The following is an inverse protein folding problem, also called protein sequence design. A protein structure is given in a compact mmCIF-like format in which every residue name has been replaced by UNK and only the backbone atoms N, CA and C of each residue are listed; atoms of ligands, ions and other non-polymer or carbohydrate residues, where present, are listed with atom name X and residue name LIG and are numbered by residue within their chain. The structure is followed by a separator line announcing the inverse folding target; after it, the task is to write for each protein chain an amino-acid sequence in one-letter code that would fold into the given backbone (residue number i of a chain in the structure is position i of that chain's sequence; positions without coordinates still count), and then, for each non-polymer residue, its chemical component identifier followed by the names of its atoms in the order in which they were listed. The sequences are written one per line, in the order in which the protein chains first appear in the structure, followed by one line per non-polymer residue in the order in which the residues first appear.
data_IF_921678258087
#
_entry.id   IF_921678258087
#
_cell.length_a   1.000
_cell.length_b   1.000
_cell.length_c   1.000
_cell.angle_alpha   90.00
_cell.angle_beta   90.00
_cell.angle_gamma   90.00
#
_symmetry.space_group_name_H-M   'P 1'
#
loop_
_entity.id
_entity.type
_entity.pdbx_description
1 polymer ?
#
# COMPACT_ATOMS: atom_id res chain seq x y z
N UNK A 1 -5.82 -2.31 20.94
CA UNK A 1 -6.05 -3.82 20.09
C UNK A 1 -5.12 -4.24 19.07
N UNK A 2 -5.14 -2.82 18.05
CA UNK A 2 -3.86 -2.84 16.70
C UNK A 2 -2.61 -3.56 16.97
N UNK A 3 -2.33 -2.46 17.99
CA UNK A 3 -0.85 -1.92 18.77
C UNK A 3 0.00 -3.35 18.82
N UNK A 4 -1.16 -4.26 19.37
CA UNK A 4 -0.46 -5.67 19.78
C UNK A 4 -0.12 -6.85 18.96
N UNK A 5 -0.45 -6.47 17.52
CA UNK A 5 -0.39 -7.69 16.39
C UNK A 5 1.44 -7.98 15.58
N UNK A 6 1.89 -8.04 16.69
CA UNK A 6 3.29 -7.83 16.17
C UNK A 6 3.50 -9.14 15.79
N UNK A 7 4.57 -9.41 15.01
CA UNK A 7 5.51 -11.03 14.85
C UNK A 7 5.12 -11.82 15.89
N UNK A 8 5.49 -11.47 17.37
CA UNK A 8 5.38 -11.97 18.42
C UNK A 8 4.06 -12.53 19.06
N UNK A 9 2.95 -12.25 17.81
CA UNK A 9 1.66 -12.45 18.88
C UNK A 9 1.62 -14.00 18.94
N UNK A 10 2.55 -15.20 17.88
CA UNK A 10 1.96 -16.17 18.23
C UNK A 10 2.61 -16.78 19.09
N UNK A 11 3.65 -16.69 20.32
CA UNK A 11 3.77 -16.89 21.19
C UNK A 11 3.31 -16.65 22.25
N UNK A 12 2.28 -15.40 22.41
CA UNK A 12 1.31 -15.08 23.28
C UNK A 12 -0.29 -15.71 23.09
N UNK A 13 -0.63 -16.70 23.46
CA UNK A 13 -2.04 -17.44 22.91
C UNK A 13 -3.12 -16.65 23.71
N UNK A 14 -2.81 -16.28 24.84
CA UNK A 14 -4.05 -15.87 25.48
C UNK A 14 -4.09 -14.64 24.91
N UNK A 15 -3.00 -13.55 24.88
CA UNK A 15 -3.37 -12.45 24.11
C UNK A 15 -3.99 -12.44 22.86
N UNK A 16 -3.66 -13.21 22.29
CA UNK A 16 -4.29 -13.06 20.57
C UNK A 16 -6.22 -13.67 21.13
N UNK A 17 -6.50 -14.88 22.14
CA UNK A 17 -7.53 -14.55 22.19
C UNK A 17 -8.22 -14.03 23.09
N UNK A 18 -8.21 -13.03 23.40
CA UNK A 18 -8.29 -11.45 24.35
C UNK A 18 -8.73 -10.62 22.82
N UNK A 19 -7.77 -10.45 22.11
CA UNK A 19 -7.79 -9.01 21.24
C UNK A 19 -8.62 -10.15 19.75
N UNK A 20 -8.88 -11.65 19.56
CA UNK A 20 -9.99 -11.85 19.10
C UNK A 20 -11.16 -11.45 19.59
N UNK A 21 -11.71 -11.78 21.02
CA UNK A 21 -12.67 -11.67 21.77
C UNK A 21 -13.14 -10.18 21.95
N UNK A 22 -12.24 -9.73 21.78
CA UNK A 22 -12.09 -7.46 21.80
C UNK A 22 -12.93 -7.23 20.20
N UNK A 23 -12.19 -7.71 19.41
CA UNK A 23 -12.98 -7.42 18.29
C UNK A 23 -13.93 -7.50 17.50
N UNK A 24 -14.65 -9.14 18.01
CA UNK A 24 -16.11 -8.73 18.26
C UNK A 24 -16.72 -8.08 19.14
N UNK A 25 -16.26 -8.18 19.85
CA UNK A 25 -17.43 -7.35 20.84
C UNK A 25 -17.24 -5.50 20.28
N UNK A 26 -16.45 -5.19 19.92
CA UNK A 26 -16.13 -4.10 19.56
C UNK A 26 -17.31 -3.68 18.13
N UNK A 27 -17.30 -4.89 17.34
CA UNK A 27 -17.75 -4.81 15.96
C UNK A 27 -19.26 -5.02 16.20
N UNK A 28 -19.61 -5.55 17.70
CA UNK A 28 -21.24 -5.38 17.46
C UNK A 28 -21.51 -4.29 18.37
N UNK A 29 -20.98 -3.72 19.43
CA UNK A 29 -21.03 -1.99 19.80
C UNK A 29 -21.08 -1.20 18.45
N UNK A 30 -20.23 -1.49 17.30
CA UNK A 30 -20.75 -0.68 16.39
C UNK A 30 -21.62 -0.43 15.39
N UNK A 31 -21.94 -1.70 15.55
CA UNK A 31 -23.36 -2.32 14.38
C UNK A 31 -24.49 -1.43 15.02
N UNK A 32 -24.47 -1.88 16.99
CA UNK A 32 -25.83 -0.90 17.83
C UNK A 32 -25.48 0.46 17.72
N UNK A 33 -24.61 1.10 17.25
CA UNK A 33 -24.37 2.67 17.06
C UNK A 33 -24.74 3.12 15.47
N UNK A 34 -24.80 2.24 14.97
CA UNK A 34 -25.04 2.30 13.58
C UNK A 34 -26.40 2.07 12.94
N UNK A 35 -26.78 1.30 13.73
CA UNK A 35 -28.51 1.31 13.90
C UNK A 35 -29.55 2.27 14.94
N UNK A 36 -28.39 2.82 15.94
CA UNK A 36 -29.10 3.92 16.99
C UNK A 36 -29.18 4.91 15.68
N UNK A 37 -27.97 5.58 14.48
CA UNK A 37 -27.61 6.86 13.86
C UNK A 37 -28.90 6.57 12.70
N UNK A 38 -29.38 5.39 12.15
CA UNK A 38 -29.91 5.09 11.46
C UNK A 38 -31.67 5.49 11.92
N UNK A 39 -31.93 5.05 12.74
CA UNK A 39 -33.03 5.24 13.34
C UNK A 39 -33.34 6.54 14.01
N UNK A 40 -32.53 7.54 14.68
CA UNK A 40 -32.33 8.66 14.97
C UNK A 40 -32.38 9.58 13.72
N UNK A 41 -31.29 9.48 12.63
CA UNK A 41 -31.57 10.86 11.34
C UNK A 41 -32.18 10.55 10.52
N UNK A 42 -32.86 8.81 10.28
CA UNK A 42 -33.14 8.99 9.38
C UNK A 42 -32.60 8.15 7.73
N UNK A 43 -32.81 7.76 7.13
CA UNK A 43 -31.75 7.24 5.85
C UNK A 43 -31.36 8.35 4.69
N UNK A 44 -32.07 9.10 4.93
CA UNK A 44 -32.11 9.97 3.54
C UNK A 44 -30.56 11.25 4.39
N UNK A 45 -30.96 11.67 5.75
CA UNK A 45 -30.08 12.58 6.58
C UNK A 45 -28.60 11.76 7.03
N UNK A 46 -28.85 10.67 6.41
CA UNK A 46 -27.34 9.43 6.94
C UNK A 46 -26.53 9.19 5.80
N UNK A 47 -27.35 9.06 4.68
CA UNK A 47 -26.63 8.88 3.28
C UNK A 47 -26.03 10.28 2.73
N UNK A 48 -26.26 11.73 3.03
CA UNK A 48 -26.01 12.78 2.94
C UNK A 48 -24.26 13.42 2.99
N UNK A 49 -24.31 12.64 4.57
CA UNK A 49 -23.66 13.27 5.48
C UNK A 49 -22.14 12.37 5.60
N UNK A 50 -21.59 12.83 4.88
CA UNK A 50 -19.80 12.24 4.43
C UNK A 50 -19.25 11.40 5.45
N UNK A 51 -19.25 11.46 6.59
CA UNK A 51 -18.59 11.44 7.64
C UNK A 51 -19.73 10.30 8.17
N UNK A 52 -20.32 10.19 8.06
CA UNK A 52 -21.45 9.11 8.94
C UNK A 52 -21.10 7.55 7.48
N UNK A 53 -20.53 8.00 6.17
CA UNK A 53 -20.76 7.42 5.19
C UNK A 53 -18.98 6.71 5.11
N UNK A 54 -18.54 7.31 5.72
CA UNK A 54 -16.98 6.59 6.49
C UNK A 54 -17.42 5.87 7.63
N UNK A 55 -18.19 6.27 8.37
CA UNK A 55 -18.69 5.10 9.26
C UNK A 55 -19.10 3.55 8.99
N UNK A 56 -20.07 4.13 8.51
CA UNK A 56 -20.89 3.04 7.45
C UNK A 56 -19.76 2.00 6.90
N UNK A 57 -18.97 2.68 6.48
CA UNK A 57 -18.02 1.58 5.25
C UNK A 57 -17.41 0.64 6.23
N UNK A 58 -16.81 1.33 7.29
CA UNK A 58 -15.60 0.45 8.39
C UNK A 58 -16.78 -0.13 8.98
N UNK A 59 -17.86 -0.40 9.55
CA UNK A 59 -18.69 -0.92 9.81
C UNK A 59 -19.13 -2.34 8.80
N UNK A 60 -19.14 -1.91 7.28
CA UNK A 60 -19.27 -3.28 6.35
C UNK A 60 -18.22 -3.59 6.61
N UNK A 61 -17.40 -3.18 6.46
CA UNK A 61 -15.91 -4.38 6.50
C UNK A 61 -15.82 -5.02 7.50
N UNK A 62 -16.15 -4.81 8.63
CA UNK A 62 -15.96 -5.97 9.77
C UNK A 62 -17.23 -6.78 9.76
N UNK A 63 -18.10 -6.69 9.31
CA UNK A 63 -19.27 -7.70 8.88
C UNK A 63 -19.09 -8.70 7.99
N UNK A 64 -18.59 -8.03 6.91
CA UNK A 64 -17.92 -9.15 6.01
C UNK A 64 -17.02 -9.96 6.78
N UNK A 65 -15.82 -9.00 6.82
CA UNK A 65 -14.59 -10.18 7.63
C UNK A 65 -15.58 -10.99 8.61
N UNK A 66 -16.65 -11.02 10.03
CA UNK A 66 -16.93 -11.89 10.78
C UNK A 66 -17.63 -12.62 10.02
N UNK A 67 -18.74 -12.64 9.09
CA UNK A 67 -19.51 -13.56 8.35
C UNK A 67 -18.37 -14.29 7.93
N UNK A 68 -17.48 -13.86 6.91
CA UNK A 68 -16.72 -14.50 6.43
C UNK A 68 -15.72 -15.81 7.70
N UNK A 69 -15.29 -15.28 8.14
CA UNK A 69 -14.90 -15.56 9.56
C UNK A 69 -15.83 -16.84 10.03
N UNK A 70 -17.03 -16.47 10.55
CA UNK A 70 -18.03 -17.64 10.41
C UNK A 70 -18.59 -19.03 9.80
N UNK A 71 -18.41 -18.25 8.20
CA UNK A 71 -18.32 -19.26 7.31
C UNK A 71 -17.62 -20.38 7.05
N UNK A 72 -16.64 -20.01 7.62
CA UNK A 72 -15.39 -20.79 7.09
C UNK A 72 -13.96 -20.68 6.19
N UNK A 73 -14.69 -19.61 5.77
CA UNK A 73 -14.03 -19.18 4.36
C UNK A 73 -12.68 -18.36 4.39
N UNK A 74 -12.09 -18.71 5.74
CA UNK A 74 -11.11 -17.85 6.06
C UNK A 74 -9.79 -17.39 5.50
N UNK A 75 -9.32 -18.24 4.90
CA UNK A 75 -8.42 -18.85 3.96
C UNK A 75 -8.78 -18.49 2.33
N UNK A 76 -9.44 -18.12 1.94
CA UNK A 76 -9.78 -17.12 0.41
C UNK A 76 -8.55 -16.19 0.77
N UNK A 77 -7.93 -15.69 -0.76
CA UNK A 77 -6.68 -14.79 -0.30
C UNK A 77 -7.39 -13.16 -0.11
N UNK A 78 -9.03 -13.06 -0.59
CA UNK A 78 -9.89 -11.36 -0.52
C UNK A 78 -10.18 -11.65 0.91
N UNK A 79 -10.10 -12.66 1.89
CA UNK A 79 -10.82 -12.30 2.97
C UNK A 79 -9.24 -11.98 4.13
N UNK A 80 -8.23 -13.02 3.95
CA UNK A 80 -6.86 -12.11 4.37
C UNK A 80 -6.69 -11.00 4.41
N UNK A 81 -7.07 -10.03 2.63
CA UNK A 81 -6.99 -8.90 2.55
C UNK A 81 -7.98 -8.15 3.37
N UNK A 82 -8.94 -8.70 3.37
CA UNK A 82 -10.41 -7.68 4.10
C UNK A 82 -9.66 -7.59 6.09
N UNK A 83 -8.92 -8.72 6.29
CA UNK A 83 -8.35 -8.34 7.42
C UNK A 83 -7.12 -7.30 7.76
N UNK A 84 -6.49 -6.84 6.45
CA UNK A 84 -5.93 -5.66 6.55
C UNK A 84 -6.57 -4.57 6.65
N UNK A 85 -7.76 -4.21 6.09
CA UNK A 85 -8.30 -2.99 6.27
C UNK A 85 -9.07 -2.61 7.55
N UNK A 86 -8.74 -3.52 8.26
CA UNK A 86 -8.91 -3.17 9.83
C UNK A 86 -8.51 -2.30 10.09
N UNK A 87 -7.54 -2.18 9.27
CA UNK A 87 -5.79 -0.98 10.06
C UNK A 87 -7.03 0.25 9.80
N UNK A 88 -7.96 0.25 9.10
CA UNK A 88 -8.67 1.98 8.66
C UNK A 88 -9.28 2.41 9.72
N UNK A 89 -9.64 1.30 10.88
CA UNK A 89 -10.49 1.41 12.23
C UNK A 89 -9.99 3.48 12.97
N UNK A 90 -8.95 3.28 13.33
CA UNK A 90 -8.64 4.56 13.60
C UNK A 90 -8.68 5.85 12.87
N UNK A 91 -8.89 5.85 11.71
CA UNK A 91 -9.83 6.86 10.74
C UNK A 91 -10.90 7.45 12.06
N UNK A 92 -12.26 6.52 12.46
CA UNK A 92 -13.29 7.20 12.92
C UNK A 92 -12.76 7.75 13.96
N UNK A 93 -11.79 8.02 14.50
CA UNK A 93 -11.57 9.12 15.42
C UNK A 93 -11.38 10.12 14.74
N UNK A 94 -11.65 10.32 13.17
CA UNK A 94 -11.10 11.82 12.58
C UNK A 94 -12.45 12.12 12.58
N UNK A 95 -13.50 11.04 12.64
CA UNK A 95 -15.12 11.68 12.67
C UNK A 95 -15.46 12.33 13.93
N UNK A 96 -14.70 11.83 15.01
CA UNK A 96 -15.23 12.00 16.15
C UNK A 96 -14.75 13.07 17.03
N UNK A 97 -13.81 13.97 16.46
CA UNK A 97 -12.70 14.77 17.00
C UNK A 97 -13.00 15.89 15.90
N UNK A 98 -13.68 17.05 16.95
CA UNK A 98 -13.92 18.49 16.05
C UNK A 98 -12.43 19.17 15.35
N UNK A 99 -11.95 18.77 15.90
CA UNK A 99 -10.35 19.67 15.05
C UNK A 99 -9.49 18.75 14.30
N UNK A 100 -9.91 17.70 14.17
CA UNK A 100 -9.19 16.84 13.09
C UNK A 100 -10.17 17.03 12.06
N UNK A 101 -11.83 17.18 12.43
CA UNK A 101 -12.72 17.45 11.02
C UNK A 101 -12.44 18.65 10.01
N UNK A 102 -11.89 19.92 11.34
CA UNK A 102 -11.44 21.47 10.36
C UNK A 102 -10.12 21.41 9.45
N UNK A 103 -9.48 19.89 10.16
CA UNK A 103 -8.10 19.87 9.44
C UNK A 103 -8.56 19.31 8.17
N UNK A 104 -8.97 18.09 8.17
CA UNK A 104 -9.54 17.15 7.15
C UNK A 104 -10.21 17.92 6.02
N UNK A 105 -11.54 18.95 6.57
CA UNK A 105 -12.26 20.16 5.66
C UNK A 105 -11.41 20.58 4.67
N UNK A 106 -10.46 20.99 5.45
CA UNK A 106 -9.47 22.55 5.23
C UNK A 106 -8.59 21.58 3.80
N UNK A 107 -8.13 20.44 4.31
CA UNK A 107 -7.22 19.75 3.19
C UNK A 107 -8.20 19.11 1.90
N UNK A 108 -9.46 18.61 2.27
CA UNK A 108 -10.23 18.02 1.25
C UNK A 108 -10.95 19.64 0.32
N UNK A 109 -10.87 20.53 0.51
CA UNK A 109 -11.05 21.81 -0.29
C UNK A 109 -9.95 22.70 -0.43
N UNK A 110 -8.91 21.83 -0.74
CA UNK A 110 -7.79 22.38 -1.50
C UNK A 110 -7.42 21.23 -2.67
N UNK A 111 -8.08 19.85 -2.31
CA UNK A 111 -7.82 19.14 -3.07
C UNK A 111 -8.06 19.46 -4.69
N UNK A 112 -9.08 20.13 -5.22
CA UNK A 112 -9.14 20.48 -6.92
C UNK A 112 -7.90 21.36 -7.33
N UNK A 113 -7.73 22.57 -6.37
CA UNK A 113 -6.52 23.04 -6.47
C UNK A 113 -4.66 22.42 -6.94
N UNK A 114 -4.54 21.56 -5.97
CA UNK A 114 -3.92 20.40 -5.46
C UNK A 114 -4.09 19.89 -7.31
N UNK A 115 -4.72 19.24 -7.55
CA UNK A 115 -4.89 18.57 -8.50
C UNK A 115 -4.94 19.03 -9.79
N UNK A 116 -5.26 20.40 -10.23
CA UNK A 116 -4.34 21.58 -11.47
C UNK A 116 -3.15 20.97 -11.56
N UNK A 117 -2.35 21.55 -10.16
CA UNK A 117 -0.92 21.68 -10.28
C UNK A 117 -0.35 20.31 -10.81
N UNK A 118 -0.65 19.46 -9.92
CA UNK A 118 -0.44 17.74 -10.44
C UNK A 118 -0.60 17.76 -11.44
N UNK A 119 -1.99 17.64 -12.12
CA UNK A 119 -1.98 16.82 -13.52
C UNK A 119 -0.61 18.12 -14.79
N UNK A 120 -0.32 19.35 -14.51
CA UNK A 120 0.43 19.87 -15.25
C UNK A 120 1.82 19.49 -14.40
N UNK A 121 2.15 19.16 -13.52
CA UNK A 121 3.58 18.36 -13.12
C UNK A 121 3.36 17.20 -13.56
N UNK A 122 2.29 16.50 -13.96
CA UNK A 122 2.19 14.63 -14.67
C UNK A 122 2.87 14.89 -16.24
N UNK A 123 2.62 15.79 -16.82
CA UNK A 123 2.51 16.23 -18.08
C UNK A 123 4.29 16.49 -18.19
N UNK A 124 4.55 17.21 -17.51
CA UNK A 124 5.84 17.83 -17.36
C UNK A 124 7.17 16.84 -17.12
N UNK A 125 6.95 15.75 -15.81
CA UNK A 125 7.27 14.78 -16.21
C UNK A 125 7.43 13.44 -16.82
N UNK A 126 5.95 13.70 -17.61
CA UNK A 126 6.05 12.73 -18.72
C UNK A 126 7.08 13.00 -20.01
N UNK A 127 7.02 13.66 -19.91
CA UNK A 127 8.22 14.71 -21.07
C UNK A 127 10.01 13.60 -20.98
N UNK A 128 10.06 14.04 -19.26
CA UNK A 128 11.54 13.60 -19.09
C UNK A 128 11.61 11.94 -18.55
N UNK A 129 10.18 11.55 -18.84
CA UNK A 129 10.08 10.17 -18.76
C UNK A 129 10.59 9.69 -19.61
N UNK A 130 9.68 10.20 -20.63
CA UNK A 130 9.80 9.67 -22.14
C UNK A 130 11.45 9.42 -23.06
N UNK A 131 12.02 10.85 -22.43
CA UNK A 131 13.24 11.20 -22.45
C UNK A 131 14.52 10.16 -22.04
N UNK A 132 14.33 9.96 -20.47
CA UNK A 132 14.85 8.92 -19.90
C UNK A 132 14.78 7.77 -20.74
N UNK A 133 13.77 7.47 -20.93
CA UNK A 133 13.20 5.64 -21.33
C UNK A 133 14.12 5.87 -22.66
N UNK A 134 14.07 6.59 -23.41
CA UNK A 134 14.76 6.87 -24.85
C UNK A 134 16.54 6.79 -24.93
N UNK A 135 17.02 6.97 -23.67
CA UNK A 135 18.01 7.39 -23.02
C UNK A 135 18.85 6.29 -22.35
N UNK A 136 17.83 5.67 -21.66
CA UNK A 136 18.83 4.96 -20.58
C UNK A 136 17.67 3.37 -20.32
N UNK A 137 16.77 3.41 -21.50
CA UNK A 137 16.04 1.72 -21.18
C UNK A 137 17.49 0.76 -21.60
N UNK A 138 17.11 -0.35 -20.76
CA UNK A 138 17.86 -1.64 -20.48
C UNK A 138 19.04 -0.77 -20.35
N UNK A 139 19.84 0.18 -20.08
CA UNK A 139 21.30 0.23 -19.71
C UNK A 139 21.63 0.06 -18.52
N UNK A 140 20.98 -0.22 -17.87
CA UNK A 140 20.92 -0.25 -16.03
C UNK A 140 21.08 -1.82 -15.78
N UNK A 141 21.11 -2.73 -16.88
CA UNK A 141 21.37 -4.13 -16.57
C UNK A 141 22.78 -4.50 -15.82
N UNK A 142 23.24 -5.25 -14.94
CA UNK A 142 24.92 -6.01 -14.99
C UNK A 142 24.87 -6.39 -14.80
N UNK A 143 26.30 -7.51 -14.61
CA UNK A 143 26.68 -8.90 -14.28
C UNK A 143 27.13 -8.78 -12.68
N UNK A 144 26.39 -9.14 -11.88
CA UNK A 144 26.65 -9.75 -10.73
C UNK A 144 27.04 -10.59 -10.01
N UNK A 145 28.01 -11.01 -8.95
CA UNK A 145 28.91 -12.23 -8.01
C UNK A 145 27.90 -12.08 -7.10
N UNK A 146 26.99 -13.05 -6.83
CA UNK A 146 26.26 -12.73 -5.37
C UNK A 146 27.38 -13.46 -4.62
N UNK A 147 28.61 -14.34 -4.49
CA UNK A 147 29.20 -14.53 -3.22
C UNK A 147 30.72 -13.59 -3.28
N UNK A 148 30.84 -12.82 -3.77
CA UNK A 148 31.96 -11.91 -3.67
C UNK A 148 31.31 -10.49 -3.59
N UNK A 149 29.96 -10.35 -3.73
CA UNK A 149 28.97 -9.03 -3.44
C UNK A 149 29.57 -7.99 -4.32
N UNK A 150 30.30 -8.27 -5.18
CA UNK A 150 30.95 -7.01 -6.52
C UNK A 150 30.16 -7.40 -8.22
N UNK A 151 30.33 -6.00 -8.77
CA UNK A 151 30.07 -5.84 -9.72
C UNK A 151 31.32 -6.75 -10.30
N UNK A 152 30.97 -6.97 -11.55
CA UNK A 152 32.12 -7.56 -12.88
C UNK A 152 32.72 -6.52 -13.21
N UNK A 153 34.09 -6.80 -13.53
CA UNK A 153 35.23 -5.31 -14.25
C UNK A 153 34.15 -5.66 -15.95
N UNK A 154 34.51 -4.19 -16.58
CA UNK A 154 34.02 -4.18 -18.12
C UNK A 154 35.04 -5.63 -18.73
N UNK A 155 36.36 -5.27 -18.36
CA UNK A 155 37.30 -6.58 -18.90
C UNK A 155 37.47 -7.62 -19.26
N UNK A 156 36.81 -7.65 -17.87
CA UNK A 156 36.20 -9.79 -17.58
C UNK A 156 34.73 -9.77 -18.42
N UNK A 157 34.07 -9.11 -18.41
CA UNK A 157 32.53 -9.34 -18.67
C UNK A 157 31.76 -7.58 -18.96
N UNK A 158 31.73 -8.04 -20.68
CA UNK A 158 31.47 -6.74 -21.00
C UNK A 158 29.64 -6.84 -21.90
N UNK A 159 29.84 -7.87 -22.40
CA UNK A 159 28.53 -8.25 -23.41
C UNK A 159 27.02 -9.08 -22.00
N UNK A 160 26.12 -8.33 -22.23
CA UNK A 160 25.20 -9.94 -21.69
C UNK A 160 25.33 -10.87 -21.83
N UNK A 161 25.47 -11.68 -22.97
CA UNK A 161 25.68 -12.47 -23.70
C UNK A 161 27.21 -13.60 -23.02
N UNK A 162 28.11 -12.73 -22.65
CA UNK A 162 29.55 -13.30 -21.77
C UNK A 162 29.00 -13.66 -20.64
N UNK A 163 28.08 -12.78 -19.68
CA UNK A 163 27.39 -12.55 -18.42
C UNK A 163 26.85 -14.34 -18.63
N UNK A 164 25.78 -14.75 -19.18
CA UNK A 164 25.11 -15.78 -19.97
C UNK A 164 25.89 -16.57 -19.83
N UNK A 165 27.03 -16.99 -20.48
CA UNK A 165 27.76 -17.94 -20.80
C UNK A 165 28.81 -18.49 -19.35
N UNK A 166 29.30 -17.71 -18.78
CA UNK A 166 29.28 -18.15 -17.10
C UNK A 166 28.26 -18.55 -16.15
N UNK A 167 26.81 -18.28 -16.25
CA UNK A 167 26.24 -19.01 -15.66
C UNK A 167 25.57 -20.49 -16.49
N UNK A 168 26.25 -20.50 -18.08
CA UNK A 168 25.85 -21.69 -17.77
C UNK A 168 26.84 -22.55 -17.66
N UNK A 169 28.47 -22.23 -17.59
CA UNK A 169 29.58 -22.89 -17.67
C UNK A 169 29.54 -23.51 -16.01
N UNK A 170 28.41 -23.00 -15.19
CA UNK A 170 28.56 -23.86 -14.09
C UNK A 170 28.94 -22.99 -12.33
N UNK A 171 28.93 -21.47 -12.96
CA UNK A 171 28.96 -20.52 -11.97
C UNK A 171 27.42 -20.03 -11.87
N UNK A 172 27.00 -20.91 -10.74
CA UNK A 172 25.74 -20.77 -10.43
C UNK A 172 25.23 -19.69 -9.89
N UNK A 173 26.85 -18.76 -8.83
CA UNK A 173 26.77 -16.94 -8.17
C UNK A 173 26.45 -16.45 -8.87
N UNK A 174 26.35 -16.09 -10.31
CA UNK A 174 26.75 -14.92 -11.16
C UNK A 174 25.16 -14.83 -11.61
N UNK A 175 24.50 -13.15 -11.50
CA UNK A 175 23.43 -13.25 -11.58
C UNK A 175 23.18 -12.31 -12.52
N UNK A 176 22.71 -11.99 -13.65
CA UNK A 176 21.86 -10.61 -14.41
C UNK A 176 21.08 -10.49 -13.90
N UNK A 177 21.14 -8.76 -12.78
CA UNK A 177 20.93 -8.32 -12.56
C UNK A 177 20.50 -6.78 -12.83
N UNK A 178 19.27 -6.49 -12.58
CA UNK A 178 19.22 -4.70 -13.12
C UNK A 178 18.91 -3.93 -11.89
N UNK A 179 19.10 -2.83 -12.24
CA UNK A 179 18.57 -2.13 -10.43
C UNK A 179 16.97 -1.78 -10.43
N UNK A 180 17.08 -1.86 -9.24
CA UNK A 180 15.27 -1.49 -8.71
C UNK A 180 14.50 -0.22 -9.51
N UNK A 181 15.39 0.68 -9.65
CA UNK A 181 14.48 1.92 -9.92
C UNK A 181 15.68 2.21 -10.87
N UNK A 182 14.55 2.26 -12.52
CA UNK A 182 15.39 1.94 -13.55
C UNK A 182 14.16 3.10 -15.03
N UNK A 183 14.65 2.82 -16.09
CA UNK A 183 13.87 3.85 -17.15
C UNK A 183 13.54 3.01 -18.13
N UNK A 184 13.34 1.34 -17.83
CA UNK A 184 13.01 0.57 -18.65
C UNK A 184 11.71 1.15 -19.61
N UNK A 185 10.67 1.55 -18.29
CA UNK A 185 9.18 1.81 -18.72
C UNK A 185 8.67 3.12 -18.02
N UNK A 186 8.01 4.05 -18.99
CA UNK A 186 7.89 5.36 -18.53
C UNK A 186 7.25 5.25 -16.82
N UNK A 187 6.69 4.21 -16.44
CA UNK A 187 6.14 4.38 -14.78
C UNK A 187 7.47 4.07 -13.96
N UNK A 188 8.09 3.11 -14.17
CA UNK A 188 9.78 2.57 -13.42
C UNK A 188 10.25 4.87 -13.86
N UNK A 189 10.29 5.18 -15.16
CA UNK A 189 10.82 6.53 -15.04
C UNK A 189 10.32 7.53 -14.04
N UNK A 190 9.06 7.26 -14.05
CA UNK A 190 8.32 8.73 -12.51
C UNK A 190 8.78 8.57 -11.69
N UNK A 191 8.78 7.04 -11.34
CA UNK A 191 9.38 6.96 -9.89
C UNK A 191 11.19 6.96 -9.66
N UNK A 192 11.74 7.08 -10.40
CA UNK A 192 13.37 7.92 -10.73
C UNK A 192 13.14 9.10 -10.73
N UNK A 193 12.23 9.83 -11.59
CA UNK A 193 12.36 11.13 -11.44
C UNK A 193 11.94 11.92 -10.14
N UNK A 194 10.81 10.88 -9.66
CA UNK A 194 10.32 10.94 -8.04
C UNK A 194 11.39 11.29 -6.98
N UNK A 195 12.04 9.99 -7.25
CA UNK A 195 13.56 10.22 -6.15
C UNK A 195 14.53 10.95 -6.08
N UNK A 196 14.88 11.44 -7.56
CA UNK A 196 15.79 12.59 -7.88
C UNK A 196 15.46 13.70 -7.66
N UNK A 197 13.90 14.12 -7.55
CA UNK A 197 13.17 15.55 -7.32
C UNK A 197 13.34 15.71 -6.23
N UNK A 198 13.35 14.51 -5.08
CA UNK A 198 13.37 14.78 -3.64
C UNK A 198 14.99 14.42 -2.89
N UNK A 199 15.74 14.48 -4.04
CA UNK A 199 17.28 14.11 -3.38
C UNK A 199 17.63 13.29 -2.40
N UNK A 200 16.87 11.66 -2.19
CA UNK A 200 17.03 10.99 -1.63
C UNK A 200 17.54 9.68 -1.97
#
# INVERSE_FOLDING_TARGET
ALAFEDVYIEQRKTIRIILEYADKVFTYIFILEMLLKWVAYGFVKYFTNAWCWLDFFIVDVSIISLIANALGYSELGPIKSLRTLRALRPLRALSRFEGMRVVVNALVGAIPSIMNVLLVCLIFWLIFSIMGVNLFAEKYYYCYNETGKAHFEIDIVNNKTECFELINQNFTEVRWKNVKINFDNVGAGYLALLQVATFK
#
